data_IF_276008106990
#
_entry.id   IF_276008106990
#
_cell.length_a   1.000
_cell.length_b   1.000
_cell.length_c   1.000
_cell.angle_alpha   90.00
_cell.angle_beta   90.00
_cell.angle_gamma   90.00
#
_symmetry.space_group_name_H-M   'P 1'
#
loop_
_entity.id
_entity.type
_entity.pdbx_description
1 polymer ?
#
# COMPACT_ATOMS: atom_id res chain seq x y z
N UNK A 1 -4.20 -3.00 8.64
CA UNK A 1 -2.75 -3.06 8.43
C UNK A 1 -2.22 -1.62 7.71
N UNK A 2 -2.61 -1.17 6.72
CA UNK A 2 -2.53 0.11 5.87
C UNK A 2 -3.46 1.31 6.34
N UNK A 3 -4.72 1.02 6.54
CA UNK A 3 -5.61 2.07 7.36
C UNK A 3 -4.98 2.11 8.81
N UNK A 4 -4.82 1.25 9.79
CA UNK A 4 -3.92 1.42 11.13
C UNK A 4 -2.93 2.05 10.85
N UNK A 5 -2.12 1.75 10.46
CA UNK A 5 -0.27 2.40 10.08
C UNK A 5 -0.88 4.03 9.83
N UNK A 6 -1.82 4.63 8.66
CA UNK A 6 -2.17 5.80 8.47
C UNK A 6 -2.83 6.98 9.38
N UNK A 7 -3.78 5.89 10.50
CA UNK A 7 -4.33 6.42 11.60
C UNK A 7 -3.63 7.07 12.60
N UNK A 8 -2.50 6.06 12.61
CA UNK A 8 -0.86 6.33 13.57
C UNK A 8 -0.20 6.99 13.83
N UNK A 9 -0.25 7.65 12.18
CA UNK A 9 0.73 8.58 11.05
C UNK A 9 0.67 9.58 12.23
N UNK A 10 2.33 10.31 12.10
CA UNK A 10 1.65 11.77 12.86
C UNK A 10 1.09 12.81 11.87
N UNK A 11 1.49 12.81 10.37
CA UNK A 11 0.87 13.76 9.65
C UNK A 11 -0.68 13.34 9.36
N UNK A 12 -1.24 12.51 9.99
CA UNK A 12 -3.04 11.93 9.76
C UNK A 12 -4.01 13.57 9.86
N UNK A 13 -3.11 14.35 10.85
CA UNK A 13 -4.07 15.37 11.45
C UNK A 13 -3.96 16.17 10.02
N UNK A 14 -3.18 16.16 9.49
CA UNK A 14 -2.88 16.91 7.50
C UNK A 14 -4.60 16.32 6.78
N UNK A 15 -4.77 15.14 6.83
CA UNK A 15 -5.83 14.40 6.03
C UNK A 15 -7.68 14.84 6.64
N UNK A 16 -8.20 14.75 5.90
CA UNK A 16 -9.68 14.43 5.98
C UNK A 16 -9.78 13.20 7.12
N UNK A 17 -10.91 13.22 7.49
CA UNK A 17 -11.49 12.33 7.98
C UNK A 17 -11.76 10.82 7.30
N UNK A 18 -11.66 9.69 7.60
CA UNK A 18 -11.72 8.56 7.12
C UNK A 18 -12.93 8.45 6.56
N UNK A 19 -13.56 8.13 5.48
CA UNK A 19 -14.68 8.22 4.82
C UNK A 19 -15.36 7.20 4.97
N UNK A 20 -14.83 5.84 5.70
CA UNK A 20 -15.30 4.54 5.16
C UNK A 20 -14.82 3.42 3.64
N UNK A 21 -15.42 2.45 3.97
CA UNK A 21 -15.35 1.57 3.14
C UNK A 21 -16.15 1.72 1.74
N UNK A 22 -15.94 1.44 -0.06
CA UNK A 22 -16.79 1.49 -0.29
C UNK A 22 -16.44 -0.41 -1.17
N UNK A 23 -17.01 -0.80 -1.19
CA UNK A 23 -16.91 -2.44 -1.65
C UNK A 23 -17.28 -1.83 -3.06
N UNK A 24 -16.33 -2.38 -4.15
CA UNK A 24 -16.70 -2.57 -5.53
C UNK A 24 -16.05 -3.65 -6.16
N UNK A 25 -16.92 -4.00 -7.03
CA UNK A 25 -16.69 -5.39 -8.01
C UNK A 25 -15.20 -5.16 -8.76
N UNK A 26 -15.19 -6.12 -9.41
CA UNK A 26 -13.61 -6.30 -10.24
C UNK A 26 -13.63 -5.91 -11.15
N UNK A 27 -14.83 -6.27 -11.69
CA UNK A 27 -15.34 -6.50 -13.11
C UNK A 27 -16.06 -4.39 -13.79
N UNK A 28 -16.62 -4.03 -12.51
CA UNK A 28 -17.26 -2.89 -12.57
C UNK A 28 -15.95 -1.81 -11.92
N UNK A 29 -14.85 -2.52 -11.55
CA UNK A 29 -13.85 -1.29 -11.14
C UNK A 29 -12.63 -1.51 -12.06
N UNK A 30 -12.19 -2.59 -12.69
CA UNK A 30 -11.33 -2.74 -13.57
C UNK A 30 -11.60 -2.93 -15.33
N UNK A 31 -12.94 -2.85 -15.69
CA UNK A 31 -13.48 -3.33 -16.18
C UNK A 31 -14.04 -4.84 -17.11
N UNK A 32 -14.72 -5.08 -17.85
CA UNK A 32 -15.74 -6.74 -18.19
C UNK A 32 -14.28 -6.86 -19.42
N UNK A 33 -13.65 -8.51 -18.40
CA UNK A 33 -13.38 -9.48 -18.56
C UNK A 33 -11.68 -9.62 -18.06
N UNK A 34 -11.77 -9.01 -16.96
CA UNK A 34 -10.54 -8.86 -16.02
C UNK A 34 -10.59 -10.03 -15.10
N UNK A 35 -9.31 -10.55 -15.19
CA UNK A 35 -9.14 -12.06 -13.98
C UNK A 35 -7.96 -11.69 -13.59
N UNK A 36 -8.32 -12.11 -12.14
CA UNK A 36 -7.10 -12.14 -11.40
C UNK A 36 -6.64 -13.65 -10.93
N UNK A 37 -5.35 -13.44 -10.36
CA UNK A 37 -4.88 -14.99 -10.14
C UNK A 37 -5.16 -14.47 -8.55
N UNK A 38 -5.60 -15.45 -8.13
CA UNK A 38 -6.33 -16.20 -6.57
C UNK A 38 -4.90 -16.02 -5.59
N UNK A 39 -3.91 -16.80 -5.91
CA UNK A 39 -2.98 -17.02 -5.33
C UNK A 39 -1.22 -16.48 -5.90
N UNK A 40 -0.49 -15.76 -5.13
CA UNK A 40 1.01 -15.14 -5.68
C UNK A 40 1.83 -15.61 -4.34
N UNK A 41 2.13 -16.89 -4.36
CA UNK A 41 3.39 -16.83 -3.52
C UNK A 41 4.65 -17.63 -3.54
N UNK A 42 5.98 -16.52 -3.86
CA UNK A 42 7.16 -17.46 -4.46
C UNK A 42 7.33 -18.19 -3.76
N UNK A 43 8.31 -18.78 -4.34
CA UNK A 43 9.12 -19.69 -3.74
C UNK A 43 10.44 -18.79 -3.43
N UNK A 44 11.38 -19.07 -2.39
CA UNK A 44 12.39 -18.16 -2.52
C UNK A 44 13.68 -19.14 -2.23
N UNK A 45 13.21 -20.26 -2.56
CA UNK A 45 14.85 -21.46 -2.46
C UNK A 45 16.14 -21.20 -3.58
N UNK A 46 15.12 -20.79 -4.74
CA UNK A 46 16.77 -20.04 -5.13
C UNK A 46 17.86 -19.09 -4.68
N UNK A 47 16.94 -17.86 -4.08
CA UNK A 47 17.60 -17.07 -3.04
C UNK A 47 18.41 -17.18 -2.13
N UNK A 48 17.57 -18.04 -1.43
CA UNK A 48 18.09 -18.71 -0.01
C UNK A 48 19.67 -19.53 -1.06
N UNK A 49 20.12 -20.30 -1.51
CA UNK A 49 20.68 -21.20 -2.35
C UNK A 49 21.92 -20.53 -3.20
N UNK A 50 21.41 -19.44 -3.64
CA UNK A 50 21.95 -18.57 -4.81
C UNK A 50 23.34 -17.53 -4.26
N UNK A 51 22.08 -17.06 -3.08
CA UNK A 51 22.61 -15.46 -2.31
C UNK A 51 22.63 -15.77 -0.88
N UNK A 52 22.64 -16.50 0.04
CA UNK A 52 21.94 -16.97 1.05
C UNK A 52 21.16 -15.77 1.86
N UNK A 53 19.90 -15.28 0.78
CA UNK A 53 19.05 -14.26 1.01
C UNK A 53 17.91 -14.80 1.80
N UNK A 54 17.57 -14.29 2.45
CA UNK A 54 16.24 -13.91 3.37
C UNK A 54 15.10 -12.75 3.50
N UNK A 55 14.00 -12.82 3.20
CA UNK A 55 13.55 -11.71 3.74
C UNK A 55 13.63 -11.27 5.60
N UNK A 56 14.01 -10.30 5.65
CA UNK A 56 14.01 -10.22 7.03
C UNK A 56 13.28 -8.65 7.31
N UNK A 57 12.78 -7.97 6.72
CA UNK A 57 11.65 -7.22 6.84
C UNK A 57 10.56 -7.39 6.59
N UNK A 58 9.66 -7.07 8.19
CA UNK A 58 8.19 -7.35 8.27
C UNK A 58 7.23 -6.62 7.31
N UNK A 59 6.01 -7.04 7.01
CA UNK A 59 4.62 -6.08 6.32
C UNK A 59 4.54 -5.03 6.31
N UNK A 60 4.25 -5.37 8.10
CA UNK A 60 3.66 -3.98 8.60
C UNK A 60 5.40 -3.10 8.89
N UNK A 61 6.24 -3.12 8.94
CA UNK A 61 7.09 -2.39 8.98
C UNK A 61 7.26 -1.43 7.47
N UNK A 62 7.19 -2.59 6.58
CA UNK A 62 7.48 -2.30 5.01
C UNK A 62 6.45 -1.23 4.90
N UNK A 63 5.27 -1.14 5.30
CA UNK A 63 3.84 -0.26 4.95
C UNK A 63 4.04 0.89 5.43
N UNK A 64 4.28 1.45 6.60
CA UNK A 64 5.03 2.24 7.30
C UNK A 64 5.80 3.07 6.96
N UNK A 65 7.11 2.75 6.41
CA UNK A 65 8.24 3.19 6.10
C UNK A 65 7.60 3.91 4.82
N UNK A 66 7.00 2.71 4.01
CA UNK A 66 6.40 3.02 2.37
C UNK A 66 5.48 4.65 2.58
N UNK A 67 4.44 4.32 3.77
CA UNK A 67 3.25 5.26 3.94
C UNK A 67 3.92 6.32 4.26
N UNK A 68 5.27 6.49 5.46
CA UNK A 68 5.50 7.91 5.92
C UNK A 68 6.39 8.74 4.36
N UNK A 69 7.46 7.71 3.53
CA UNK A 69 7.96 8.41 2.85
C UNK A 69 7.09 9.10 2.20
N UNK A 70 5.62 8.07 1.17
CA UNK A 70 4.86 8.63 0.59
C UNK A 70 3.91 10.20 1.05
N UNK A 71 4.11 10.32 2.50
CA UNK A 71 3.12 11.23 2.99
C UNK A 71 3.96 12.66 3.19
N UNK A 72 5.50 12.56 3.20
CA UNK A 72 6.60 13.68 3.32
C UNK A 72 6.87 14.19 2.17
N UNK A 73 6.68 12.88 0.66
CA UNK A 73 7.52 13.39 -0.49
C UNK A 73 6.76 13.90 -1.50
N UNK A 74 5.45 13.77 -1.56
CA UNK A 74 4.07 14.39 -1.98
C UNK A 74 4.06 15.24 -1.90
N UNK A 75 4.34 16.19 -2.98
CA UNK A 75 3.93 18.17 -2.79
C UNK A 75 2.29 17.70 -3.41
N UNK A 76 1.54 18.09 -2.46
CA UNK A 76 0.68 18.75 -2.39
C UNK A 76 0.17 19.30 -3.85
N UNK A 77 0.00 19.16 -4.90
CA UNK A 77 -0.76 20.18 -5.64
C UNK A 77 -1.62 21.05 -5.11
N UNK A 78 -0.69 22.46 -4.99
CA UNK A 78 -1.09 23.80 -4.70
C UNK A 78 -2.94 23.61 -5.16
N UNK A 79 -4.02 23.77 -4.54
CA UNK A 79 -5.54 23.61 -5.25
C UNK A 79 -5.25 24.50 -5.51
N UNK A 80 -5.12 24.10 -7.42
CA UNK A 80 -6.34 25.66 -8.19
C UNK A 80 -7.08 25.59 -8.22
N UNK A 81 -7.90 26.53 -7.18
CA UNK A 81 -8.71 27.18 -7.42
C UNK A 81 -9.22 28.60 -5.88
N UNK A 82 -8.56 29.48 -6.23
CA UNK A 82 -9.88 30.83 -6.70
C UNK A 82 -11.20 31.25 -5.85
#
# INVERSE_FOLDING_TARGET
MLLDCFERHPLRGNFPPFAGFRDVESSDYYGKGYQDVEHRKPSIRNAKRCLSWTPTVPMEETVEHTLDFFLRTVELADDKTS
#
